data_IF_307596802065
#
_entry.id   IF_307596802065
#
_cell.length_a   1.000
_cell.length_b   1.000
_cell.length_c   1.000
_cell.angle_alpha   90.00
_cell.angle_beta   90.00
_cell.angle_gamma   90.00
#
_symmetry.space_group_name_H-M   'P 1'
#
loop_
_entity.id
_entity.type
_entity.pdbx_description
1 polymer ?
#
# COMPACT_ATOMS: atom_id res chain seq x y z
N UNK A 1 -13.31 -7.87 17.85
CA UNK A 1 -12.42 -8.82 17.49
C UNK A 1 -11.03 -7.73 17.74
N UNK A 2 -9.87 -8.34 18.01
CA UNK A 2 -8.35 -7.53 18.67
C UNK A 2 -8.10 -6.42 17.45
N UNK A 3 -8.41 -5.60 18.01
CA UNK A 3 -8.03 -4.33 17.47
C UNK A 3 -6.46 -3.71 18.03
N UNK A 4 -5.76 -4.64 17.76
CA UNK A 4 -4.45 -4.71 18.23
C UNK A 4 -3.32 -4.57 17.20
N UNK A 5 -3.41 -2.86 17.26
CA UNK A 5 -1.95 -2.24 16.20
C UNK A 5 -1.27 -3.08 15.07
N UNK A 6 -2.29 -2.59 14.28
CA UNK A 6 -1.16 -2.92 12.55
C UNK A 6 -0.13 -2.41 12.68
N UNK A 7 0.85 -2.53 12.94
CA UNK A 7 2.26 -2.00 12.57
C UNK A 7 2.61 -0.54 11.79
N UNK A 8 2.06 0.72 11.80
CA UNK A 8 2.61 2.07 11.05
C UNK A 8 3.89 2.41 11.07
N UNK A 9 4.01 2.68 9.69
CA UNK A 9 4.97 2.69 9.23
C UNK A 9 5.61 4.20 8.73
N UNK A 10 6.40 4.91 8.91
CA UNK A 10 6.12 6.28 7.51
C UNK A 10 6.98 6.24 6.38
N UNK A 11 6.78 7.02 5.64
CA UNK A 11 7.34 6.48 3.73
C UNK A 11 8.92 7.28 4.43
N UNK A 12 8.61 8.25 4.86
CA UNK A 12 10.38 8.77 5.36
C UNK A 12 11.54 8.73 3.76
N UNK A 13 11.05 9.36 2.32
CA UNK A 13 11.71 9.01 1.42
C UNK A 13 12.37 7.60 1.27
N UNK A 14 11.34 6.28 1.71
CA UNK A 14 11.69 5.57 1.59
C UNK A 14 12.83 4.47 2.57
N UNK A 15 13.25 5.49 3.42
CA UNK A 15 14.17 4.93 4.32
C UNK A 15 13.14 3.71 4.85
N UNK A 16 12.48 3.55 5.51
CA UNK A 16 11.68 2.40 5.99
C UNK A 16 10.86 1.20 5.12
N UNK A 17 11.11 1.80 3.66
CA UNK A 17 10.85 0.73 2.82
C UNK A 17 10.78 -1.09 3.00
N UNK A 18 12.14 -0.94 3.37
CA UNK A 18 12.67 -2.29 3.86
C UNK A 18 12.26 -2.95 4.75
N UNK A 19 11.30 -2.24 5.53
CA UNK A 19 10.78 -2.64 6.89
C UNK A 19 9.40 -3.04 5.62
N UNK A 20 8.34 -2.18 5.80
CA UNK A 20 7.64 -2.46 4.56
C UNK A 20 7.29 -3.89 4.61
N UNK A 21 8.64 -4.01 3.23
CA UNK A 21 8.95 -5.07 2.60
C UNK A 21 9.13 -6.41 3.65
N UNK A 22 10.01 -6.19 4.53
CA UNK A 22 10.11 -7.74 5.32
C UNK A 22 8.67 -7.69 6.11
N UNK A 23 7.57 -6.69 6.26
CA UNK A 23 6.18 -7.51 6.99
C UNK A 23 5.33 -7.99 5.44
N UNK A 24 5.18 -7.21 4.62
CA UNK A 24 4.66 -8.04 3.31
C UNK A 24 5.02 -9.50 2.72
N UNK A 25 6.68 -9.70 3.04
CA UNK A 25 7.21 -10.87 2.90
C UNK A 25 6.91 -11.59 3.64
N UNK A 26 6.29 -11.65 5.20
CA UNK A 26 6.42 -12.28 6.31
C UNK A 26 4.39 -12.47 6.49
N UNK A 27 4.02 -12.00 5.43
CA UNK A 27 2.10 -12.13 5.29
C UNK A 27 1.66 -11.24 6.50
N UNK A 28 2.58 -10.58 6.67
CA UNK A 28 1.96 -9.25 8.68
C UNK A 28 1.92 -8.46 7.75
N UNK A 29 0.38 -7.98 8.61
CA UNK A 29 -0.30 -6.77 7.95
C UNK A 29 0.86 -5.35 8.53
N UNK A 30 0.26 -4.01 7.77
CA UNK A 30 1.62 -3.02 8.33
C UNK A 30 0.85 -1.83 7.70
N UNK A 31 0.72 -0.91 7.67
CA UNK A 31 -0.08 0.15 7.41
C UNK A 31 1.55 1.40 7.33
N UNK A 32 1.63 1.99 5.90
CA UNK A 32 2.64 2.74 5.39
C UNK A 32 1.80 4.25 5.06
N UNK A 33 2.16 4.91 6.06
CA UNK A 33 2.00 6.64 6.03
C UNK A 33 2.96 7.51 5.21
N UNK A 34 1.94 7.60 3.70
CA UNK A 34 2.62 8.40 2.70
C UNK A 34 2.72 9.77 2.90
N UNK A 35 3.40 10.73 2.53
CA UNK A 35 3.73 12.17 2.30
C UNK A 35 2.47 12.63 1.46
N UNK A 36 2.13 13.87 2.36
CA UNK A 36 0.86 14.87 2.16
C UNK A 36 1.37 15.21 0.39
N UNK A 37 0.85 15.29 -0.18
CA UNK A 37 0.18 15.74 -1.76
C UNK A 37 1.19 14.71 -2.75
N UNK A 38 1.14 13.01 -2.19
CA UNK A 38 1.31 11.87 -3.31
C UNK A 38 0.05 12.47 -4.26
N UNK A 39 0.28 11.55 -5.56
CA UNK A 39 -0.96 11.39 -6.36
C UNK A 39 -1.32 10.13 -6.30
N UNK A 40 -2.60 9.90 -5.85
CA UNK A 40 -3.31 8.79 -5.45
C UNK A 40 -4.66 8.59 -6.85
N UNK A 41 -4.33 9.31 -8.05
CA UNK A 41 -5.08 8.84 -9.31
C UNK A 41 -4.96 7.75 -9.71
N UNK A 42 -5.04 6.43 -9.23
CA UNK A 42 -4.87 5.69 -9.94
C UNK A 42 -6.74 4.76 -9.76
N UNK A 43 -6.54 4.15 -11.19
CA UNK A 43 -7.84 3.55 -11.33
C UNK A 43 -7.91 2.05 -10.67
N UNK A 44 -8.23 2.22 -9.77
CA UNK A 44 -8.41 0.55 -8.79
C UNK A 44 -9.23 -0.27 -9.09
N UNK A 45 -10.07 0.27 -10.20
CA UNK A 45 -10.51 -1.20 -11.14
C UNK A 45 -9.97 -2.34 -12.03
N UNK A 46 -8.96 -1.50 -12.34
CA UNK A 46 -7.35 -2.48 -13.03
C UNK A 46 -7.12 -2.63 -12.36
N UNK A 47 -6.91 -2.99 -11.13
CA UNK A 47 -6.33 -3.92 -9.69
C UNK A 47 -7.12 -4.51 -8.89
N UNK A 48 -8.37 -4.66 -9.51
CA UNK A 48 -9.87 -5.45 -8.81
C UNK A 48 -10.10 -4.90 -7.94
N UNK A 49 -9.84 -3.60 -7.34
CA UNK A 49 -10.31 -3.02 -6.24
C UNK A 49 -11.71 -2.72 -6.04
N UNK A 50 -12.45 -2.93 -4.64
CA UNK A 50 -13.82 -2.82 -4.13
C UNK A 50 -13.45 -1.20 -3.78
N UNK A 51 -14.49 -0.38 -4.40
CA UNK A 51 -14.35 0.81 -3.65
C UNK A 51 -15.57 0.94 -1.96
N UNK A 52 -14.84 1.59 -1.30
CA UNK A 52 -15.81 1.64 -0.06
C UNK A 52 -16.34 3.11 -0.36
N UNK A 53 -17.32 3.10 -0.50
CA UNK A 53 -18.44 4.31 -0.97
C UNK A 53 -18.97 5.26 0.52
N UNK A 54 -18.17 4.95 1.64
CA UNK A 54 -18.52 6.17 2.67
C UNK A 54 -16.90 6.26 2.87
N UNK A 55 -15.79 5.88 3.29
CA UNK A 55 -14.46 6.75 3.03
C UNK A 55 -14.11 7.17 1.81
N UNK A 56 -14.44 6.64 0.47
CA UNK A 56 -13.74 6.42 -0.66
C UNK A 56 -12.27 5.70 -0.66
N UNK A 57 -12.14 4.91 0.30
CA UNK A 57 -10.87 3.72 0.58
C UNK A 57 -11.06 2.74 -0.63
N UNK A 58 -10.22 2.31 -1.53
CA UNK A 58 -10.13 0.52 -2.41
C UNK A 58 -10.02 0.40 -1.60
N UNK A 59 -10.19 -0.63 -1.74
CA UNK A 59 -10.09 -2.36 -0.43
C UNK A 59 -9.95 -3.80 -1.57
N UNK A 60 -9.00 -4.28 -1.15
CA UNK A 60 -8.71 -5.51 -1.73
C UNK A 60 -7.89 -5.60 -2.81
N UNK A 61 -7.72 -4.71 -3.22
CA UNK A 61 -6.16 -4.40 -4.28
C UNK A 61 -5.45 -5.60 -5.01
N UNK A 62 -5.09 -5.70 -6.09
CA UNK A 62 -3.98 -6.44 -6.09
C UNK A 62 -2.82 -5.93 -6.24
N UNK A 63 -1.68 -6.45 -4.61
CA UNK A 63 -1.01 -5.14 -4.79
C UNK A 63 0.20 -5.17 -5.53
N UNK A 64 0.78 -5.88 -6.05
CA UNK A 64 2.32 -5.54 -6.92
C UNK A 64 1.98 -4.93 -8.15
N UNK A 65 0.46 -4.97 -8.90
CA UNK A 65 0.19 -3.92 -9.83
C UNK A 65 0.19 -2.64 -8.99
N UNK A 66 -0.66 -2.83 -8.14
CA UNK A 66 -1.32 -1.25 -7.85
C UNK A 66 -0.11 -0.72 -7.34
N UNK A 67 0.52 -1.05 -6.56
CA UNK A 67 2.08 -0.22 -5.63
C UNK A 67 2.92 0.26 -6.77
N UNK A 68 3.37 -0.58 -7.93
CA UNK A 68 4.36 -0.20 -9.11
C UNK A 68 3.29 0.75 -9.98
N UNK A 69 2.35 0.84 -9.76
CA UNK A 69 1.75 2.20 -10.50
C UNK A 69 1.51 3.24 -9.67
N UNK A 70 1.25 3.23 -7.94
CA UNK A 70 1.73 4.14 -7.42
C UNK A 70 3.21 4.92 -7.65
N UNK A 71 4.15 4.04 -7.37
CA UNK A 71 5.62 4.04 -7.90
C UNK A 71 6.10 5.02 -8.97
N UNK A 72 5.34 4.47 -10.16
CA UNK A 72 5.79 5.12 -11.60
C UNK A 72 4.78 6.79 -11.18
N UNK A 73 3.58 7.08 -10.29
CA UNK A 73 2.79 8.30 -10.44
C UNK A 73 3.44 9.36 -9.55
N UNK A 74 4.39 8.53 -8.68
CA UNK A 74 4.90 10.11 -7.61
C UNK A 74 6.76 9.44 -8.10
N UNK A 75 7.21 9.08 -8.66
CA UNK A 75 8.27 9.08 -9.12
C UNK A 75 8.73 8.43 -7.43
N UNK A 76 8.49 7.68 -6.97
CA UNK A 76 8.93 6.44 -5.72
C UNK A 76 9.46 5.66 -6.08
N UNK A 77 10.67 5.30 -6.69
CA UNK A 77 10.90 4.15 -7.70
C UNK A 77 11.38 2.94 -6.29
N UNK A 78 11.23 3.50 -4.96
CA UNK A 78 11.63 2.48 -3.90
C UNK A 78 10.37 2.06 -3.34
N UNK A 79 9.16 1.95 -3.91
CA UNK A 79 7.95 1.46 -3.93
C UNK A 79 8.12 0.30 -4.46
N UNK A 80 8.80 -0.01 -5.53
CA UNK A 80 8.89 -0.90 -6.79
C UNK A 80 9.90 -2.53 -5.53
N UNK A 81 10.27 -1.82 -4.88
CA UNK A 81 10.46 -3.17 -3.52
C UNK A 81 10.11 -3.73 -3.00
N UNK A 82 8.98 -2.86 -2.14
CA UNK A 82 7.67 -3.41 -2.25
C UNK A 82 6.53 -3.77 -2.61
N UNK A 83 6.87 -3.55 -4.07
CA UNK A 83 5.20 -3.93 -4.98
C UNK A 83 6.27 -5.35 -5.01
N UNK A 84 7.40 -6.03 -5.45
CA UNK A 84 8.32 -7.08 -5.39
C UNK A 84 8.04 -8.00 -4.51
N UNK A 85 7.73 -7.71 -3.39
CA UNK A 85 7.59 -8.58 -2.34
C UNK A 85 6.08 -8.86 -2.09
N UNK A 86 5.06 -8.14 -2.96
CA UNK A 86 3.77 -7.83 -2.77
C UNK A 86 3.80 -9.09 -3.98
N UNK A 87 4.56 -8.85 -4.97
CA UNK A 87 4.14 -10.15 -5.93
C UNK A 87 4.92 -11.35 -5.81
N UNK A 88 5.69 -11.47 -4.90
CA UNK A 88 6.52 -12.80 -3.98
C UNK A 88 5.10 -13.27 -3.11
N UNK A 89 4.71 -12.73 -2.41
CA UNK A 89 3.88 -13.03 -1.14
C UNK A 89 2.51 -13.29 -1.79
N UNK A 90 2.02 -12.47 -3.27
CA UNK A 90 0.40 -12.41 -3.67
C UNK A 90 -0.19 -11.26 -2.56
N UNK A 91 0.25 -11.00 -2.05
CA UNK A 91 -0.54 -9.07 -1.00
C UNK A 91 -1.46 -8.65 -1.78
N UNK A 92 -2.53 -8.45 -0.98
CA UNK A 92 -3.44 -7.66 -0.85
C UNK A 92 -3.01 -6.13 -0.42
N UNK A 93 -3.43 -5.10 -1.13
CA UNK A 93 -3.42 -3.61 -0.66
C UNK A 93 -4.73 -2.80 -0.84
N UNK A 94 -5.06 -2.14 0.43
CA UNK A 94 -6.12 -1.79 0.42
C UNK A 94 -5.19 0.31 0.33
N UNK A 95 -5.84 1.29 -0.21
CA UNK A 95 -5.62 2.69 -0.43
C UNK A 95 -6.41 3.77 0.03
N UNK A 96 -5.88 4.26 1.02
CA UNK A 96 -6.97 5.04 1.74
C UNK A 96 -6.34 6.91 1.39
N UNK A 97 -6.60 7.43 0.15
CA UNK A 97 -5.91 8.70 -0.26
C UNK A 97 -6.55 9.83 1.31
N UNK A 98 -7.61 9.95 1.80
CA UNK A 98 -7.67 10.59 2.52
C UNK A 98 -7.22 10.59 3.79
N UNK A 99 -6.83 9.33 4.26
CA UNK A 99 -5.97 9.21 5.04
C UNK A 99 -4.09 9.28 5.12
N UNK A 100 -4.09 9.85 3.55
CA UNK A 100 -2.31 9.36 3.04
C UNK A 100 -2.04 8.36 3.63
N UNK A 101 -2.38 6.79 3.38
CA UNK A 101 -2.02 5.62 3.85
C UNK A 101 -2.42 4.79 2.76
N UNK A 102 -1.35 3.53 2.88
CA UNK A 102 -1.55 2.43 2.00
C UNK A 102 -1.62 1.27 3.27
N UNK A 103 -1.88 0.27 3.11
CA UNK A 103 -2.52 -0.66 4.32
C UNK A 103 -2.23 -1.80 3.21
N UNK A 104 -1.20 -2.85 3.74
CA UNK A 104 -0.89 -4.36 3.16
C UNK A 104 -1.25 -5.39 3.72
N UNK A 105 -1.75 -6.59 3.53
CA UNK A 105 -2.48 -7.57 4.46
C UNK A 105 -2.68 -8.87 3.37
N UNK A 106 -2.93 -9.21 3.72
CA UNK A 106 -3.93 -10.93 2.81
C UNK A 106 -4.34 -10.87 1.95
#
# INVERSE_FOLDING_TARGET
>A
MASDNIPTVDWQDGRNAGRVKFQVMHEEPVVLMMPSGMDWSVDGSEFGCKTDPDSGMQRGCEGAGLVRKLAELNDMPKLNDIADACEYASCRVDIDPAGARIIFHD
#
